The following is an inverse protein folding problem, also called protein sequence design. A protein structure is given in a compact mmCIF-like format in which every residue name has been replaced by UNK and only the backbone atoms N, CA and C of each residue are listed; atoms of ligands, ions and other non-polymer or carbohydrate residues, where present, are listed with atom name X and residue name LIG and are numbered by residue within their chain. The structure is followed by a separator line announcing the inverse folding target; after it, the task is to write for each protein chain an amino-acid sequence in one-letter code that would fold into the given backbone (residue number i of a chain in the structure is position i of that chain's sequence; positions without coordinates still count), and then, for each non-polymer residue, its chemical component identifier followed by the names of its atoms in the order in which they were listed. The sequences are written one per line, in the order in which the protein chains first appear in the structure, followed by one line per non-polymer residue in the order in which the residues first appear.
data_IF_984160607032
#
_entry.id   IF_984160607032
#
_cell.length_a   1.000
_cell.length_b   1.000
_cell.length_c   1.000
_cell.angle_alpha   90.00
_cell.angle_beta   90.00
_cell.angle_gamma   90.00
#
_symmetry.space_group_name_H-M   'P 1'
#
loop_
_entity.id
_entity.type
_entity.pdbx_description
1 polymer ?
#
# COMPACT_ATOMS: atom_id res chain seq x y z
N UNK A 1 2.90 -65.74 -40.86
CA UNK A 1 1.74 -65.75 -40.80
C UNK A 1 1.37 -66.30 -39.09
N UNK A 2 0.67 -65.37 -38.54
CA UNK A 2 -0.98 -65.43 -38.03
C UNK A 2 -0.98 -64.31 -36.92
N UNK A 3 -1.79 -63.44 -37.18
CA UNK A 3 -2.53 -61.91 -36.86
C UNK A 3 -2.93 -63.03 -34.99
N UNK A 4 -3.14 -61.88 -34.23
CA UNK A 4 -3.98 -61.33 -33.41
C UNK A 4 -3.84 -60.59 -32.46
N UNK A 5 -4.36 -58.65 -32.70
CA UNK A 5 -5.00 -58.48 -32.09
C UNK A 5 -4.74 -57.99 -30.64
N UNK A 6 -4.50 -56.53 -30.65
CA UNK A 6 -3.92 -55.38 -28.88
C UNK A 6 -5.16 -54.80 -29.31
N UNK A 7 -5.96 -55.18 -28.15
CA UNK A 7 -7.04 -54.18 -27.62
C UNK A 7 -5.91 -52.45 -27.28
N UNK A 8 -6.60 -51.54 -27.69
CA UNK A 8 -6.93 -50.23 -27.27
C UNK A 8 -7.37 -49.93 -26.09
N UNK A 9 -6.82 -49.90 -24.64
CA UNK A 9 -7.54 -48.94 -24.26
C UNK A 9 -7.67 -47.69 -23.99
N UNK A 10 -9.07 -46.78 -25.18
CA UNK A 10 -9.49 -46.12 -24.97
C UNK A 10 -8.71 -45.17 -23.56
N UNK A 11 -8.10 -44.01 -23.95
CA UNK A 11 -7.89 -42.85 -22.57
C UNK A 11 -9.04 -42.08 -22.82
N UNK A 12 -9.34 -42.83 -21.36
CA UNK A 12 -10.50 -41.62 -20.93
C UNK A 12 -9.70 -40.63 -19.75
N UNK A 13 -9.35 -39.63 -21.33
CA UNK A 13 -9.14 -38.21 -20.69
C UNK A 13 -9.84 -37.53 -19.63
N UNK A 14 -9.86 -37.79 -18.21
CA UNK A 14 -10.44 -36.40 -17.23
C UNK A 14 -10.04 -35.69 -17.77
N UNK A 15 -11.08 -34.86 -18.94
CA UNK A 15 -10.81 -33.55 -18.72
C UNK A 15 -11.16 -32.63 -17.20
N UNK A 16 -9.84 -32.18 -16.74
CA UNK A 16 -9.83 -31.40 -15.44
C UNK A 16 -10.24 -30.14 -15.62
N UNK A 17 -11.62 -30.40 -15.16
CA UNK A 17 -12.46 -28.23 -15.22
C UNK A 17 -11.53 -27.73 -14.70
N UNK A 18 -10.68 -26.68 -15.33
CA UNK A 18 -10.31 -25.62 -14.33
C UNK A 18 -11.63 -24.61 -14.31
N UNK A 19 -12.07 -24.99 -12.99
CA UNK A 19 -12.74 -23.96 -12.45
C UNK A 19 -11.84 -22.84 -12.92
N UNK A 20 -13.02 -21.46 -12.79
CA UNK A 20 -12.40 -20.05 -13.16
C UNK A 20 -11.87 -19.71 -11.81
N UNK A 21 -10.56 -18.98 -11.45
CA UNK A 21 -9.77 -18.74 -10.46
C UNK A 21 -10.95 -17.70 -9.72
N UNK A 22 -11.27 -18.58 -8.11
CA UNK A 22 -12.27 -18.11 -8.06
C UNK A 22 -11.52 -16.40 -6.74
N UNK A 23 -12.17 -15.69 -7.14
CA UNK A 23 -11.95 -13.97 -6.63
C UNK A 23 -11.50 -14.23 -4.88
N UNK A 24 -10.60 -14.52 -4.18
CA UNK A 24 -11.01 -14.30 -2.64
C UNK A 24 -10.57 -13.21 -2.25
N UNK A 25 -11.15 -12.43 -1.38
CA UNK A 25 -11.14 -11.41 -0.48
C UNK A 25 -9.96 -11.64 -0.09
N UNK A 26 -8.97 -10.47 -0.39
CA UNK A 26 -7.63 -9.92 0.03
C UNK A 26 -8.02 -9.72 1.79
N UNK A 27 -6.89 -10.28 3.14
CA UNK A 27 -6.70 -9.97 3.74
C UNK A 27 -6.76 -8.23 3.90
N UNK A 28 -7.79 -7.34 5.04
CA UNK A 28 -7.81 -6.16 5.37
C UNK A 28 -6.36 -5.68 5.46
N UNK A 29 -5.68 -4.32 4.90
CA UNK A 29 -4.53 -4.02 5.40
C UNK A 29 -4.27 -3.04 6.91
N UNK A 30 -3.19 -3.46 7.24
CA UNK A 30 -3.48 -2.38 8.75
C UNK A 30 -3.21 -0.58 8.19
N UNK A 31 -3.61 0.08 8.90
CA UNK A 31 -4.00 1.33 8.18
C UNK A 31 -2.33 2.04 9.32
N UNK A 32 -1.62 1.48 9.98
CA UNK A 32 -0.61 1.78 10.90
C UNK A 32 0.61 2.04 9.72
N UNK A 33 1.35 3.66 9.81
CA UNK A 33 2.25 3.99 8.89
C UNK A 33 3.29 4.48 9.77
N UNK A 34 4.54 4.07 9.50
CA UNK A 34 5.63 4.59 9.87
C UNK A 34 6.69 4.97 8.82
N UNK A 35 6.94 6.62 8.90
CA UNK A 35 8.03 7.09 7.77
C UNK A 35 9.05 6.25 7.70
N UNK A 36 9.37 5.90 6.47
CA UNK A 36 10.47 5.33 6.56
C UNK A 36 11.65 6.78 6.56
N UNK A 37 13.23 5.90 6.76
CA UNK A 37 14.25 6.71 7.12
C UNK A 37 14.76 7.78 5.67
N UNK A 38 14.31 6.87 4.59
CA UNK A 38 14.72 7.47 3.37
C UNK A 38 13.57 8.15 2.15
N UNK A 39 12.67 8.74 3.19
CA UNK A 39 11.58 9.02 2.71
C UNK A 39 11.54 10.43 1.78
N UNK A 40 12.54 11.20 2.24
CA UNK A 40 12.72 12.19 1.71
C UNK A 40 13.60 12.10 0.40
N UNK A 41 14.62 11.13 0.12
CA UNK A 41 15.51 10.96 -1.20
C UNK A 41 14.72 10.28 -1.98
N UNK A 42 13.38 9.52 -1.67
CA UNK A 42 12.20 8.66 -2.21
C UNK A 42 11.35 9.48 -2.86
N UNK A 43 11.04 10.26 -2.09
CA UNK A 43 9.97 11.62 -2.49
C UNK A 43 10.91 12.14 -3.91
N UNK A 44 12.41 12.72 -3.24
CA UNK A 44 12.58 13.50 -4.56
C UNK A 44 12.82 13.26 -5.72
N UNK A 45 13.48 11.62 -5.38
CA UNK A 45 13.47 10.70 -6.76
C UNK A 45 11.76 10.42 -7.63
N UNK A 46 10.93 10.63 -7.11
CA UNK A 46 9.46 10.59 -7.92
C UNK A 46 8.96 11.85 -8.22
N UNK A 47 9.65 13.03 -7.36
CA UNK A 47 8.88 14.02 -7.77
C UNK A 47 10.05 14.70 -9.15
N UNK A 48 11.34 14.02 -9.03
CA UNK A 48 12.31 14.26 -10.47
C UNK A 48 11.47 13.57 -11.76
N UNK A 49 11.23 12.53 -10.91
CA UNK A 49 10.58 11.48 -12.56
C UNK A 49 9.57 11.96 -12.90
N UNK A 50 8.43 12.81 -12.05
CA UNK A 50 7.26 13.56 -12.69
C UNK A 50 7.49 14.82 -13.17
N UNK A 51 8.15 15.51 -12.50
CA UNK A 51 8.63 17.01 -13.03
C UNK A 51 9.54 16.91 -14.07
N UNK A 52 10.27 16.07 -14.13
CA UNK A 52 11.37 16.23 -15.20
C UNK A 52 11.84 17.46 -15.26
N UNK A 53 12.22 18.20 -16.33
CA UNK A 53 12.91 19.68 -16.69
C UNK A 53 11.92 20.54 -16.46
N UNK A 54 10.98 20.58 -15.45
CA UNK A 54 10.13 21.76 -15.19
C UNK A 54 10.14 21.95 -13.41
N UNK A 55 11.26 21.16 -12.79
CA UNK A 55 11.46 21.37 -11.72
C UNK A 55 12.32 22.77 -10.92
N UNK A 56 11.57 23.06 -10.08
CA UNK A 56 12.34 23.78 -9.67
C UNK A 56 13.88 23.81 -8.40
N UNK A 57 14.82 24.30 -7.96
CA UNK A 57 15.88 24.12 -8.09
C UNK A 57 15.62 23.85 -6.64
N UNK A 58 14.62 24.03 -5.42
CA UNK A 58 14.09 24.00 -4.24
C UNK A 58 12.91 22.68 -4.71
N UNK A 59 12.82 21.59 -4.66
CA UNK A 59 12.29 20.67 -5.15
C UNK A 59 10.93 20.48 -4.77
N UNK A 60 11.11 20.96 -3.04
CA UNK A 60 10.04 20.85 -2.32
C UNK A 60 8.83 21.86 -2.65
N UNK A 61 8.77 22.96 -3.22
CA UNK A 61 8.63 24.05 -3.43
C UNK A 61 7.82 23.31 -5.15
N UNK A 62 8.10 22.61 -5.69
CA UNK A 62 7.42 22.35 -7.00
C UNK A 62 5.40 22.08 -7.01
N UNK A 63 5.22 23.10 -7.21
CA UNK A 63 3.42 23.06 -7.45
C UNK A 63 2.92 21.93 -8.11
N UNK A 64 1.82 21.33 -7.35
CA UNK A 64 0.94 19.85 -7.73
C UNK A 64 -0.37 20.75 -8.54
N UNK A 65 -0.56 21.52 -9.07
CA UNK A 65 -1.47 22.35 -9.86
C UNK A 65 -1.99 21.41 -11.01
N UNK A 66 -1.22 20.72 -11.68
CA UNK A 66 -1.96 19.57 -12.60
C UNK A 66 -1.98 18.35 -12.35
N UNK A 67 -3.10 18.23 -12.16
CA UNK A 67 -4.14 17.21 -11.69
C UNK A 67 -3.51 15.84 -12.41
N UNK A 68 -2.84 15.70 -13.44
CA UNK A 68 -2.16 14.64 -14.06
C UNK A 68 -0.94 13.91 -12.99
N UNK A 69 -0.36 15.00 -12.87
CA UNK A 69 1.30 15.05 -12.17
C UNK A 69 1.05 14.46 -10.88
N UNK A 70 0.11 15.56 -10.03
CA UNK A 70 -0.80 15.53 -8.85
C UNK A 70 -0.95 13.75 -8.60
N UNK A 71 -1.64 13.51 -9.69
CA UNK A 71 -2.60 12.10 -9.62
C UNK A 71 -1.11 10.82 -9.59
N UNK A 72 -0.67 11.24 -10.79
CA UNK A 72 0.32 10.09 -10.41
C UNK A 72 1.47 9.86 -9.61
N UNK A 73 1.80 11.13 -9.21
CA UNK A 73 2.83 11.03 -7.83
C UNK A 73 2.28 10.75 -6.87
N UNK A 74 0.91 11.11 -6.46
CA UNK A 74 0.19 10.26 -5.10
C UNK A 74 -0.11 8.96 -5.43
N UNK A 75 -0.41 8.61 -6.51
CA UNK A 75 -0.44 6.65 -6.24
C UNK A 75 0.88 6.07 -6.66
N UNK A 76 1.91 6.60 -6.80
CA UNK A 76 3.28 5.31 -7.20
C UNK A 76 3.79 5.90 -5.14
N UNK A 77 3.58 7.04 -4.49
CA UNK A 77 3.36 7.20 -2.91
C UNK A 77 2.92 5.64 -2.67
N UNK A 78 1.55 6.03 -2.72
CA UNK A 78 0.75 5.36 -2.25
C UNK A 78 0.57 3.63 -2.99
N UNK A 79 0.84 3.61 -3.27
CA UNK A 79 1.44 1.86 -4.42
C UNK A 79 3.03 1.75 -3.39
N UNK A 80 3.96 2.80 -2.95
CA UNK A 80 5.45 2.12 -2.40
C UNK A 80 5.17 2.15 -0.93
N UNK A 81 4.38 3.30 -0.30
CA UNK A 81 4.79 3.04 0.84
C UNK A 81 3.25 2.48 1.71
N UNK A 82 2.43 2.09 0.78
CA UNK A 82 0.84 1.28 1.60
C UNK A 82 -0.03 2.42 2.15
N UNK A 83 0.52 3.72 2.13
CA UNK A 83 -0.68 5.07 2.51
C UNK A 83 -1.05 5.63 1.61
N UNK A 84 -2.34 5.59 1.77
CA UNK A 84 -2.89 6.57 0.45
C UNK A 84 -3.19 7.86 1.39
N UNK A 85 -3.07 8.89 0.47
CA UNK A 85 -3.88 10.17 1.62
C UNK A 85 -5.08 10.45 1.26
N UNK A 86 -5.78 10.79 2.20
CA UNK A 86 -7.30 10.73 2.34
C UNK A 86 -8.06 11.68 1.50
N UNK A 87 -9.19 11.94 1.30
CA UNK A 87 -9.73 12.78 0.26
C UNK A 87 -10.11 14.10 0.75
N UNK A 88 -9.86 14.44 2.05
CA UNK A 88 -10.36 15.26 2.99
C UNK A 88 -9.02 16.14 2.77
N UNK A 89 -7.96 15.38 2.60
CA UNK A 89 -6.69 16.46 2.31
C UNK A 89 -6.07 16.36 0.90
N UNK A 90 -6.46 15.58 0.43
CA UNK A 90 -6.17 16.24 -1.15
C UNK A 90 -5.92 17.27 -1.37
N UNK A 91 -7.35 18.24 -1.26
CA UNK A 91 -6.77 19.73 -1.06
C UNK A 91 -5.94 20.28 -0.60
N UNK A 92 -5.37 19.91 0.74
CA UNK A 92 -3.94 20.96 1.10
C UNK A 92 -2.38 20.37 0.21
N UNK A 93 -2.44 18.93 -0.33
CA UNK A 93 -0.88 18.67 -1.39
C UNK A 93 -0.97 19.67 -2.42
N UNK A 94 -0.79 20.86 -2.33
CA UNK A 94 -0.32 21.83 -3.64
C UNK A 94 1.27 21.86 -3.65
N UNK A 95 2.04 20.88 -2.69
CA UNK A 95 3.10 21.33 -3.04
C UNK A 95 3.94 19.97 -2.94
N UNK A 96 5.30 19.56 -3.24
CA UNK A 96 5.84 18.67 -3.22
C UNK A 96 6.39 18.59 -1.06
N UNK A 97 6.32 19.39 -1.08
CA UNK A 97 6.48 19.87 0.11
C UNK A 97 5.40 19.30 1.52
N UNK A 98 4.46 19.52 0.81
CA UNK A 98 2.97 19.46 1.73
C UNK A 98 2.75 17.97 1.80
N UNK A 99 3.36 17.45 0.42
CA UNK A 99 3.10 15.92 0.63
C UNK A 99 4.14 15.35 1.35
N UNK A 100 5.48 16.06 1.83
CA UNK A 100 6.60 15.60 2.15
C UNK A 100 6.11 15.60 3.88
N UNK A 101 5.36 16.70 4.20
CA UNK A 101 4.77 16.72 5.38
C UNK A 101 3.82 16.38 6.07
N UNK A 102 3.16 15.50 4.80
CA UNK A 102 1.88 14.69 5.64
C UNK A 102 2.51 12.93 5.73
N UNK A 103 3.95 12.69 4.93
CA UNK A 103 4.29 11.34 4.62
C UNK A 103 5.28 11.48 5.92
N UNK A 104 5.46 12.40 6.40
CA UNK A 104 6.11 12.21 7.86
C UNK A 104 5.92 12.05 8.87
N UNK A 105 4.88 12.19 8.88
CA UNK A 105 3.67 12.21 10.49
C UNK A 105 2.95 10.17 10.09
N UNK A 106 3.68 9.58 11.52
CA UNK A 106 3.56 8.10 11.52
C UNK A 106 1.93 8.35 12.24
N UNK A 107 1.19 6.71 11.83
CA UNK A 107 0.01 6.94 12.21
C UNK A 107 -0.09 5.27 12.55
N UNK A 108 -0.86 5.43 13.93
CA UNK A 108 -1.34 4.74 14.90
C UNK A 108 -2.61 3.91 14.51
N UNK A 109 -2.68 2.69 14.33
CA UNK A 109 -3.92 1.61 14.36
C UNK A 109 -3.79 1.47 15.91
N UNK A 110 -3.57 1.73 16.66
CA UNK A 110 -3.66 0.77 18.34
C UNK A 110 -5.13 1.92 18.35
N UNK A 111 -5.60 0.72 19.23
CA UNK A 111 -7.03 1.55 19.94
C UNK A 111 -6.75 2.28 21.27
N UNK A 112 -7.16 3.49 21.80
CA UNK A 112 -6.54 4.03 23.22
C UNK A 112 -6.66 2.69 24.49
N UNK A 113 -7.11 1.63 24.10
CA UNK A 113 -6.99 0.91 25.43
C UNK A 113 -6.09 -0.05 24.77
N UNK A 114 -5.52 -0.52 23.62
CA UNK A 114 -4.21 -0.76 23.10
C UNK A 114 -3.34 -0.70 23.83
N UNK A 115 -2.57 0.94 23.23
CA UNK A 115 -1.94 1.84 23.89
C UNK A 115 -1.96 2.53 25.02
N UNK A 116 -2.74 2.17 26.22
CA UNK A 116 -2.73 1.89 27.62
C UNK A 116 -2.35 0.57 28.19
N UNK A 117 -2.88 -0.14 27.59
CA UNK A 117 -1.96 -1.59 27.99
C UNK A 117 -0.66 -2.05 27.61
N UNK A 118 -0.21 -1.28 26.37
CA UNK A 118 1.21 -1.44 26.25
C UNK A 118 2.05 -0.36 27.06
N UNK A 119 1.62 0.17 27.50
CA UNK A 119 2.51 1.51 28.36
C UNK A 119 2.98 1.03 29.70
N UNK A 120 3.85 1.56 30.73
CA UNK A 120 3.96 0.91 31.99
C UNK A 120 3.09 1.51 32.88
N UNK A 121 2.32 0.44 32.82
CA UNK A 121 0.91 0.61 34.18
C UNK A 121 1.43 0.68 35.73
N UNK A 122 0.73 1.32 36.50
CA UNK A 122 1.45 1.30 38.19
C UNK A 122 0.56 -0.05 38.34
N UNK A 123 1.94 -0.53 39.35
CA UNK A 123 1.43 -2.33 40.00
C UNK A 123 0.10 -2.24 40.24
N UNK A 124 -0.49 -0.98 41.08
CA UNK A 124 -2.16 -1.40 41.57
C UNK A 124 -3.13 -1.14 40.68
N UNK A 125 -2.40 -0.95 39.39
CA UNK A 125 -3.78 -0.82 38.48
C UNK A 125 -3.85 -1.74 37.11
N UNK A 126 -4.80 -2.73 37.30
CA UNK A 126 -5.00 -3.94 35.73
C UNK A 126 -6.56 -3.60 35.21
N UNK A 127 -6.08 -3.76 33.67
CA UNK A 127 -7.38 -3.31 33.13
C UNK A 127 -7.47 -4.35 31.89
N UNK A 128 -8.64 -5.25 32.34
CA UNK A 128 -8.93 -6.57 31.61
C UNK A 128 -10.66 -5.97 30.77
N UNK A 129 -10.41 -6.95 29.67
CA UNK A 129 -11.18 -6.48 28.18
C UNK A 129 -12.19 -7.49 28.41
N UNK A 130 -13.32 -7.17 28.73
CA UNK A 130 -14.21 -8.52 28.66
C UNK A 130 -14.73 -8.84 27.02
N UNK A 131 -14.82 -9.92 26.93
CA UNK A 131 -14.85 -10.80 25.89
C UNK A 131 -16.33 -11.22 25.22
#
# INVERSE_FOLDING_TARGET
NRKKEKEEPEKIVAEEKKEPPRLVCPPPPSRSYLPPADLQSRLQSHVREVFGASLPEQWQQAPLDDLKRKYHLLSQLAAELGHAVPNSQLHLMRTAGDVLDFYSTPVKDASKLDELCAAKLPHNLKIMRKQ
#
